data_IF_109854286651
#
_entry.id   IF_109854286651
#
_cell.length_a   1.000
_cell.length_b   1.000
_cell.length_c   1.000
_cell.angle_alpha   90.00
_cell.angle_beta   90.00
_cell.angle_gamma   90.00
#
_symmetry.space_group_name_H-M   'P 1'
#
loop_
_entity.id
_entity.type
_entity.pdbx_description
1 polymer ?
#
# COMPACT_ATOMS: atom_id res chain seq x y z
N UNK A 1 9.28 19.01 -14.21
CA UNK A 1 10.56 18.69 -13.24
C UNK A 1 11.10 17.29 -13.04
N UNK A 2 11.62 16.57 -12.58
CA UNK A 2 12.83 15.86 -12.55
C UNK A 2 12.16 14.29 -11.55
N UNK A 3 11.43 13.48 -12.27
CA UNK A 3 10.31 12.72 -11.34
C UNK A 3 11.45 11.02 -11.48
N UNK A 4 11.56 10.84 -10.01
CA UNK A 4 12.11 9.24 -10.20
C UNK A 4 10.99 8.46 -9.52
N UNK A 5 10.61 7.61 -9.98
CA UNK A 5 9.64 6.44 -9.58
C UNK A 5 10.30 5.34 -9.70
N UNK A 6 10.97 4.84 -7.81
CA UNK A 6 11.76 3.60 -7.52
C UNK A 6 10.98 2.40 -7.48
N UNK A 7 11.18 1.60 -8.02
CA UNK A 7 10.06 0.50 -8.38
C UNK A 7 9.02 0.59 -9.48
N UNK A 8 9.07 -0.47 -10.42
CA UNK A 8 8.32 -0.90 -11.23
C UNK A 8 7.41 -1.89 -11.27
N UNK A 9 6.67 -2.06 -10.13
CA UNK A 9 5.61 -2.63 -9.76
C UNK A 9 4.29 -2.07 -11.31
N UNK A 10 3.19 -2.49 -10.49
CA UNK A 10 1.25 -2.13 -11.13
C UNK A 10 1.62 -0.78 -10.47
N UNK A 11 1.62 -0.45 -9.08
CA UNK A 11 1.23 0.85 -8.83
C UNK A 11 2.61 1.98 -9.43
N UNK A 12 3.77 1.40 -9.01
CA UNK A 12 4.99 2.43 -9.53
C UNK A 12 4.77 2.52 -11.33
N UNK A 13 4.35 1.90 -11.88
CA UNK A 13 4.23 2.08 -13.72
C UNK A 13 3.05 2.80 -13.86
N UNK A 14 1.85 2.50 -12.73
CA UNK A 14 0.69 3.91 -13.11
C UNK A 14 0.95 4.93 -12.40
N UNK A 15 2.01 5.03 -11.08
CA UNK A 15 2.31 6.36 -10.54
C UNK A 15 3.05 7.05 -11.82
N UNK A 16 4.37 6.61 -12.50
CA UNK A 16 4.81 6.79 -13.27
C UNK A 16 3.85 7.64 -14.69
N UNK A 17 3.26 7.15 -14.73
CA UNK A 17 1.92 7.29 -15.88
C UNK A 17 1.69 8.45 -15.60
N UNK A 18 1.07 8.67 -14.09
CA UNK A 18 0.27 9.81 -14.13
C UNK A 18 1.61 11.41 -13.98
N UNK A 19 2.98 10.86 -13.58
CA UNK A 19 3.71 11.87 -13.71
C UNK A 19 4.36 12.35 -14.82
N UNK A 20 4.24 11.26 -15.86
CA UNK A 20 4.09 11.40 -17.20
C UNK A 20 3.33 12.19 -18.04
N UNK A 21 2.08 11.66 -17.66
CA UNK A 21 1.12 12.86 -18.11
C UNK A 21 1.27 14.24 -17.54
N UNK A 22 1.49 14.84 -16.33
CA UNK A 22 1.42 16.14 -15.66
C UNK A 22 2.53 16.46 -16.05
N UNK A 23 3.40 15.97 -17.49
CA UNK A 23 4.68 16.82 -18.18
C UNK A 23 5.83 16.61 -17.83
N UNK A 24 6.24 15.92 -16.36
CA UNK A 24 7.36 15.69 -16.07
C UNK A 24 8.62 14.80 -16.86
N UNK A 25 9.47 14.90 -16.73
CA UNK A 25 10.44 14.21 -17.13
C UNK A 25 11.17 13.21 -16.16
N UNK A 26 10.16 11.82 -16.16
CA UNK A 26 10.06 10.66 -15.50
C UNK A 26 11.29 9.69 -15.74
N UNK A 27 11.88 8.99 -14.91
CA UNK A 27 12.83 8.47 -14.67
C UNK A 27 11.89 6.87 -13.47
N UNK A 28 12.33 5.96 -14.38
CA UNK A 28 11.70 4.13 -13.47
C UNK A 28 12.71 3.65 -13.27
N UNK A 29 12.65 3.32 -12.12
CA UNK A 29 13.84 2.24 -11.76
C UNK A 29 12.72 0.72 -12.19
N UNK A 30 13.78 0.13 -12.54
CA UNK A 30 13.57 -0.71 -12.93
C UNK A 30 14.57 -2.02 -12.80
N UNK A 31 14.15 -3.14 -12.86
CA UNK A 31 15.66 -4.64 -12.47
C UNK A 31 14.65 -5.26 -13.47
N UNK A 32 16.09 -6.70 -13.32
CA UNK A 32 15.85 -7.57 -14.82
C UNK A 32 15.46 -7.30 -15.97
N UNK A 33 14.71 -8.50 -16.43
CA UNK A 33 14.47 -8.36 -17.67
C UNK A 33 12.86 -7.27 -17.86
N UNK A 34 12.85 -6.87 -17.03
CA UNK A 34 11.38 -6.04 -17.02
C UNK A 34 11.98 -4.71 -17.82
N UNK A 35 13.10 -4.59 -16.97
CA UNK A 35 13.85 -2.78 -17.33
C UNK A 35 14.39 -3.25 -18.53
N UNK A 36 14.28 -4.63 -19.27
CA UNK A 36 14.56 -4.70 -20.81
C UNK A 36 13.85 -4.38 -21.76
N UNK A 37 12.33 -4.74 -20.99
CA UNK A 37 10.96 -4.60 -21.64
C UNK A 37 10.47 -3.21 -21.31
N UNK A 38 10.73 -2.65 -20.67
CA UNK A 38 10.67 -0.96 -20.21
C UNK A 38 11.71 0.17 -22.02
N UNK A 39 12.37 -0.61 -21.57
CA UNK A 39 13.60 0.16 -22.61
C UNK A 39 12.98 -0.29 -23.75
N UNK A 40 12.74 -0.93 -24.44
CA UNK A 40 12.61 -1.64 -25.48
C UNK A 40 11.32 -0.88 -26.13
N UNK A 41 10.02 -0.77 -25.43
CA UNK A 41 8.54 -1.05 -25.83
C UNK A 41 8.09 0.86 -25.04
N UNK A 42 8.81 0.78 -23.97
CA UNK A 42 8.19 1.78 -23.07
C UNK A 42 7.04 1.37 -22.06
N UNK A 43 6.83 2.42 -21.28
CA UNK A 43 5.92 1.96 -20.68
C UNK A 43 4.01 1.74 -21.01
N UNK A 44 3.79 0.76 -20.89
CA UNK A 44 2.97 0.25 -21.70
C UNK A 44 1.98 -0.25 -20.36
N UNK A 45 0.43 0.68 -20.06
CA UNK A 45 -0.27 0.03 -19.13
C UNK A 45 -1.46 -0.10 -20.38
N UNK A 46 -2.46 -1.18 -20.19
CA UNK A 46 -3.90 -1.96 -20.58
C UNK A 46 -4.89 -1.09 -18.99
N UNK A 47 -5.54 -0.19 -19.23
CA UNK A 47 -6.61 0.42 -18.08
C UNK A 47 -7.47 -0.69 -18.02
N UNK A 48 -7.74 -1.69 -17.40
CA UNK A 48 -8.52 -2.55 -17.84
C UNK A 48 -10.28 -1.68 -17.56
N UNK A 49 -10.55 -0.98 -16.46
CA UNK A 49 -11.63 -0.26 -16.51
C UNK A 49 -12.33 0.44 -18.33
N UNK A 50 -11.01 1.24 -17.96
CA UNK A 50 -11.22 2.12 -18.97
C UNK A 50 -11.17 1.94 -20.57
N UNK A 51 -10.83 0.41 -20.30
CA UNK A 51 -10.87 -0.34 -21.73
C UNK A 51 -9.54 0.21 -22.63
N UNK A 52 -8.78 0.69 -22.35
CA UNK A 52 -7.78 1.50 -22.99
C UNK A 52 -6.27 1.30 -22.96
N UNK A 53 -5.43 1.16 -23.81
CA UNK A 53 -3.76 1.59 -23.79
C UNK A 53 -3.20 2.28 -24.10
N UNK A 54 -1.92 2.63 -22.71
CA UNK A 54 -1.27 3.82 -23.07
C UNK A 54 0.08 3.27 -22.72
N UNK A 55 0.82 4.20 -24.00
CA UNK A 55 2.54 3.70 -24.17
C UNK A 55 3.05 5.13 -23.53
N UNK A 56 3.43 5.08 -22.61
CA UNK A 56 4.70 6.28 -22.49
C UNK A 56 6.10 5.90 -22.56
N UNK A 57 7.18 7.38 -23.03
CA UNK A 57 8.07 7.23 -22.73
C UNK A 57 9.74 7.88 -21.81
N UNK A 58 9.51 6.56 -20.93
CA UNK A 58 9.92 7.21 -19.53
C UNK A 58 11.10 6.33 -19.99
N UNK A 59 12.03 7.22 -18.94
CA UNK A 59 14.02 6.73 -18.76
C UNK A 59 13.75 5.98 -17.87
N UNK A 60 14.63 4.65 -18.07
CA UNK A 60 15.05 3.70 -17.35
C UNK A 60 16.39 3.63 -16.93
N UNK A 61 16.39 3.41 -15.03
CA UNK A 61 17.90 3.14 -14.75
C UNK A 61 17.42 1.68 -13.76
N UNK A 62 18.55 1.43 -13.52
CA UNK A 62 18.22 0.30 -13.06
C UNK A 62 18.98 0.63 -11.56
N UNK A 63 19.80 1.07 -11.12
CA UNK A 63 20.38 1.81 -9.89
C UNK A 63 19.92 3.64 -9.91
N UNK A 64 20.00 3.70 -8.61
CA UNK A 64 20.07 4.89 -8.20
C UNK A 64 21.09 5.45 -7.33
N UNK A 65 22.21 6.21 -7.91
CA UNK A 65 23.70 6.69 -8.10
C UNK A 65 22.90 7.63 -7.28
N UNK A 66 23.96 8.33 -6.38
CA UNK A 66 24.25 9.02 -4.98
C UNK A 66 24.14 10.35 -5.56
N UNK A 67 24.71 10.88 -6.58
CA UNK A 67 24.54 12.12 -7.09
C UNK A 67 23.14 12.51 -8.44
N UNK A 68 22.57 11.05 -8.72
CA UNK A 68 21.68 11.63 -9.53
C UNK A 68 20.19 12.46 -8.73
N UNK A 69 20.34 13.79 -8.84
CA UNK A 69 19.21 14.80 -8.30
C UNK A 69 17.96 14.44 -8.79
N UNK A 70 17.02 14.48 -8.14
CA UNK A 70 15.47 14.24 -8.41
C UNK A 70 14.85 15.55 -8.15
N UNK A 71 13.96 15.83 -8.32
CA UNK A 71 12.87 16.93 -8.11
C UNK A 71 12.28 16.76 -6.61
N UNK A 72 11.71 14.89 -6.97
CA UNK A 72 10.76 14.29 -6.26
C UNK A 72 11.24 13.16 -6.27
N UNK A 73 11.14 11.90 -5.60
CA UNK A 73 11.18 10.87 -5.18
C UNK A 73 10.08 9.98 -4.85
N UNK A 74 9.49 8.93 -5.68
CA UNK A 74 8.18 8.73 -5.40
C UNK A 74 9.12 6.64 -4.93
N UNK A 75 8.99 6.47 -3.99
CA UNK A 75 9.44 4.37 -3.87
C UNK A 75 8.29 4.10 -3.49
N UNK A 76 8.41 3.40 -4.24
CA UNK A 76 6.89 1.98 -4.83
C UNK A 76 7.21 0.87 -4.72
N UNK A 77 7.42 0.26 -3.80
CA UNK A 77 7.73 -1.26 -3.11
C UNK A 77 6.60 -1.84 -2.47
N UNK A 78 6.78 -2.99 -1.98
CA UNK A 78 6.78 -3.81 -1.02
C UNK A 78 6.83 -3.51 0.75
N UNK A 79 6.15 -3.48 1.63
CA UNK A 79 6.83 -3.48 3.04
C UNK A 79 8.38 -3.76 3.45
N UNK A 80 8.11 -5.18 2.97
CA UNK A 80 9.41 -5.80 3.21
C UNK A 80 10.65 -5.78 2.53
N UNK A 81 10.42 -4.79 1.28
CA UNK A 81 11.60 -4.34 0.56
C UNK A 81 12.19 -2.90 0.65
N UNK A 82 11.35 -1.90 1.72
CA UNK A 82 11.85 -0.91 1.89
C UNK A 82 13.06 -0.78 3.26
N UNK A 83 12.91 -1.35 4.10
CA UNK A 83 14.35 -1.23 4.78
C UNK A 83 15.97 -1.60 3.88
N UNK A 84 15.61 -1.88 3.04
CA UNK A 84 17.38 -2.67 2.12
C UNK A 84 17.44 -0.90 1.08
N UNK A 85 16.54 -0.08 0.76
CA UNK A 85 16.45 0.80 0.12
C UNK A 85 17.00 2.31 0.73
N UNK A 86 16.48 2.44 2.42
CA UNK A 86 16.44 3.31 2.79
C UNK A 86 17.92 4.16 3.22
N UNK A 87 18.52 3.34 2.92
CA UNK A 87 20.42 3.79 3.10
C UNK A 87 20.86 4.78 1.78
N UNK A 88 20.54 3.83 0.54
CA UNK A 88 20.61 4.18 -0.68
C UNK A 88 19.61 5.90 -0.68
N UNK A 89 18.21 5.57 -0.13
CA UNK A 89 17.62 7.46 -0.85
C UNK A 89 18.03 8.31 0.53
N UNK A 90 18.48 7.89 1.59
CA UNK A 90 19.64 8.80 2.79
C UNK A 90 20.55 9.44 1.97
N UNK A 91 21.59 8.70 1.19
CA UNK A 91 22.79 8.82 0.55
C UNK A 91 22.46 9.85 -0.71
N UNK A 92 21.66 9.65 -1.12
CA UNK A 92 21.00 10.60 -2.13
C UNK A 92 21.05 11.88 -2.28
N UNK A 93 21.65 12.49 -3.33
CA UNK A 93 21.23 14.27 -3.14
C UNK A 93 19.93 14.97 -3.63
N UNK A 94 18.79 13.66 -3.77
CA UNK A 94 17.69 14.34 -3.98
C UNK A 94 17.17 14.75 -2.97
N UNK A 95 16.19 16.05 -2.65
CA UNK A 95 15.17 16.62 -0.74
C UNK A 95 14.74 16.23 -0.90
N UNK A 96 13.52 15.47 -1.77
CA UNK A 96 12.29 15.20 -1.38
C UNK A 96 12.16 13.71 -1.49
N UNK A 97 11.59 12.65 -0.76
CA UNK A 97 11.22 11.48 -1.30
C UNK A 97 9.02 11.08 -0.06
N UNK A 98 8.88 10.59 -1.14
CA UNK A 98 7.58 9.86 -0.65
C UNK A 98 7.43 8.17 -0.64
N UNK A 99 7.55 7.89 0.45
CA UNK A 99 7.43 6.06 0.81
C UNK A 99 5.97 5.92 0.05
N UNK A 100 5.79 4.82 -0.47
CA UNK A 100 4.79 4.64 -0.87
C UNK A 100 4.06 3.06 -1.41
N UNK A 101 2.92 2.99 -0.34
CA UNK A 101 2.82 1.49 -0.02
C UNK A 101 2.53 1.23 1.28
N UNK A 102 1.71 0.19 1.98
CA UNK A 102 1.48 -0.92 3.16
C UNK A 102 3.07 -0.21 3.71
N UNK A 103 2.93 0.30 5.07
CA UNK A 103 4.14 0.55 5.56
C UNK A 103 3.36 0.45 7.37
N UNK A 104 2.99 -0.43 8.18
CA UNK A 104 2.81 -0.41 9.92
C UNK A 104 4.27 -0.18 10.38
N UNK A 105 5.41 -0.15 9.71
CA UNK A 105 6.50 0.61 10.26
C UNK A 105 7.44 1.66 10.24
N UNK A 106 6.23 2.43 9.20
CA UNK A 106 6.40 4.00 8.67
C UNK A 106 7.19 4.75 9.47
N UNK A 107 6.82 5.00 10.83
CA UNK A 107 8.29 5.97 11.60
C UNK A 107 9.25 5.58 11.41
N UNK A 108 9.47 4.20 11.70
CA UNK A 108 10.96 3.94 11.78
C UNK A 108 11.87 3.88 10.60
N UNK A 109 10.88 4.04 9.01
CA UNK A 109 11.40 4.29 8.00
C UNK A 109 11.89 5.95 7.83
N UNK A 110 10.94 6.34 8.75
CA UNK A 110 11.23 7.98 8.34
C UNK A 110 12.68 8.13 9.26
N UNK A 111 12.58 7.73 10.26
CA UNK A 111 13.86 8.07 11.58
C UNK A 111 15.11 7.58 10.94
N UNK A 112 15.01 6.43 10.34
CA UNK A 112 16.35 6.29 9.80
C UNK A 112 16.80 7.20 8.43
N UNK A 113 15.81 7.60 7.23
CA UNK A 113 16.30 8.47 6.43
C UNK A 113 16.77 9.65 6.90
N UNK A 114 16.54 10.33 8.28
CA UNK A 114 16.89 11.73 8.91
C UNK A 114 17.66 11.40 9.52
N UNK A 115 17.87 10.31 10.20
CA UNK A 115 18.90 10.53 11.16
C UNK A 115 20.36 10.37 10.11
N UNK A 116 20.04 9.63 8.89
CA UNK A 116 21.10 9.74 8.28
C UNK A 116 21.73 11.05 7.13
N UNK A 117 20.31 11.86 6.77
CA UNK A 117 20.00 12.73 6.31
C UNK A 117 18.85 13.70 7.10
N UNK A 118 19.20 15.30 7.64
CA UNK A 118 18.09 15.65 8.45
C UNK A 118 17.29 16.70 7.49
N UNK A 119 17.81 16.74 6.21
CA UNK A 119 17.86 17.90 5.48
C UNK A 119 17.12 17.81 4.31
N UNK A 120 16.48 16.46 4.44
CA UNK A 120 15.79 15.56 3.38
C UNK A 120 13.69 15.68 4.20
N UNK A 121 13.21 15.83 3.03
CA UNK A 121 11.83 15.50 3.76
C UNK A 121 11.42 14.63 2.72
N UNK A 122 10.68 13.99 3.87
CA UNK A 122 10.09 12.88 3.89
C UNK A 122 8.69 12.91 3.70
N UNK A 123 7.77 11.83 3.17
CA UNK A 123 6.33 12.06 2.89
C UNK A 123 6.21 10.59 2.79
N UNK A 124 4.66 10.37 3.35
CA UNK A 124 4.21 8.84 3.03
C UNK A 124 3.19 8.89 2.22
N UNK A 125 2.68 7.81 1.32
CA UNK A 125 1.60 7.84 0.61
C UNK A 125 1.06 6.50 0.41
N UNK A 126 -0.25 6.69 -0.48
CA UNK A 126 -1.07 5.09 -0.94
C UNK A 126 -1.77 5.36 -2.20
N UNK A 127 -1.42 5.03 -2.61
CA UNK A 127 -2.11 4.94 -3.80
C UNK A 127 -3.28 3.95 -4.32
N UNK A 128 -4.60 4.13 -4.70
CA UNK A 128 -5.66 3.67 -4.94
C UNK A 128 -5.67 2.64 -6.23
N UNK A 129 -4.95 1.89 -6.44
CA UNK A 129 -5.17 1.24 -7.93
C UNK A 129 -4.39 -0.28 -7.57
N UNK A 130 -4.87 -1.36 -8.44
CA UNK A 130 -4.74 -2.76 -8.32
C UNK A 130 -4.75 -3.24 -10.30
N UNK A 131 -4.27 -4.49 -10.11
CA UNK A 131 -3.46 -5.15 -10.74
C UNK A 131 -2.34 -6.14 -10.99
N UNK A 132 -2.41 -6.32 -12.08
CA UNK A 132 -0.85 -7.05 -12.30
C UNK A 132 -0.05 -7.36 -13.43
N UNK A 133 0.98 -7.61 -13.74
CA UNK A 133 2.24 -7.10 -14.49
C UNK A 133 1.94 -8.50 -15.73
N UNK A 134 2.04 -8.71 -16.96
CA UNK A 134 2.53 -9.33 -18.00
C UNK A 134 3.52 -8.82 -18.33
N UNK A 135 4.18 -10.49 -19.26
CA UNK A 135 5.29 -10.38 -20.05
C UNK A 135 5.88 -8.89 -20.11
N UNK A 136 4.92 -7.93 -21.25
CA UNK A 136 5.01 -7.26 -22.08
C UNK A 136 4.78 -5.32 -21.66
N UNK A 137 3.34 -5.35 -21.02
CA UNK A 137 2.66 -4.72 -19.59
C UNK A 137 2.46 -5.10 -18.49
N UNK A 138 1.58 -3.59 -17.96
CA UNK A 138 1.05 -3.52 -16.97
C UNK A 138 -0.57 -3.46 -17.25
N UNK A 139 -1.50 -4.66 -16.72
CA UNK A 139 -2.72 -4.56 -16.41
C UNK A 139 -2.86 -3.45 -15.04
N UNK A 140 -3.64 -2.31 -15.37
CA UNK A 140 -4.08 -1.62 -13.81
C UNK A 140 -5.37 -1.38 -13.84
N UNK A 141 -5.99 -1.40 -12.41
CA UNK A 141 -7.67 -1.18 -12.67
C UNK A 141 -7.61 0.02 -11.26
N UNK A 142 -8.44 0.86 -12.21
CA UNK A 142 -9.04 2.50 -10.74
C UNK A 142 -9.85 2.88 -11.64
N UNK A 143 -10.46 3.08 -10.33
CA UNK A 143 -11.97 4.23 -11.31
C UNK A 143 -11.64 5.56 -11.13
N UNK A 144 -10.30 5.86 -10.15
CA UNK A 144 -10.03 7.88 -10.24
C UNK A 144 -8.65 7.42 -9.48
N UNK A 145 -7.64 7.38 -10.19
CA UNK A 145 -6.13 7.17 -9.78
C UNK A 145 -5.98 8.31 -8.75
N UNK A 146 -5.83 8.30 -7.05
CA UNK A 146 -5.51 8.99 -6.34
C UNK A 146 -3.96 8.52 -5.53
N UNK A 147 -3.40 9.36 -5.56
CA UNK A 147 -2.52 9.26 -4.46
C UNK A 147 -2.88 10.11 -3.19
N UNK A 148 -3.16 9.07 -2.09
CA UNK A 148 -3.39 9.86 -0.80
C UNK A 148 -1.77 10.26 -0.12
N UNK A 149 -1.14 11.38 0.53
CA UNK A 149 -0.44 11.75 0.69
C UNK A 149 -0.30 12.44 1.57
N UNK A 150 0.40 12.47 2.90
CA UNK A 150 0.69 13.25 3.54
C UNK A 150 2.20 13.06 4.78
N UNK A 151 2.04 13.87 5.78
CA UNK A 151 3.03 13.41 6.95
C UNK A 151 2.70 12.22 7.56
N UNK A 152 3.72 11.68 8.75
CA UNK A 152 3.02 10.91 9.81
C UNK A 152 2.08 11.54 10.45
N UNK A 153 2.41 12.62 11.23
CA UNK A 153 1.17 13.32 11.54
C UNK A 153 1.80 14.79 11.67
N UNK A 154 0.65 15.20 10.99
CA UNK A 154 0.44 16.83 10.64
C UNK A 154 0.80 18.15 12.23
N UNK A 155 0.24 17.03 13.60
CA UNK A 155 -0.15 18.03 14.59
C UNK A 155 1.91 18.50 14.51
N UNK A 156 2.16 17.22 14.54
CA UNK A 156 3.65 17.32 15.26
C UNK A 156 5.03 17.64 14.13
N UNK A 157 4.80 17.05 13.13
CA UNK A 157 5.38 17.45 11.84
C UNK A 157 4.93 17.74 10.55
N UNK A 158 4.31 18.89 10.16
CA UNK A 158 3.54 18.91 9.39
C UNK A 158 4.76 18.94 8.39
N UNK A 159 4.30 18.76 6.61
CA UNK A 159 4.55 18.88 5.47
C UNK A 159 5.03 20.43 5.10
N UNK A 160 5.82 20.93 4.41
CA UNK A 160 6.06 22.00 4.00
C UNK A 160 5.22 22.37 2.83
N UNK A 161 4.77 23.85 2.64
CA UNK A 161 3.63 23.91 1.54
C UNK A 161 4.76 23.77 0.27
N UNK A 162 6.11 23.67 -0.13
CA UNK A 162 7.11 23.19 -1.10
C UNK A 162 6.45 22.15 -1.24
N UNK A 163 6.11 20.80 -0.40
CA UNK A 163 6.45 19.52 -0.23
C UNK A 163 5.24 19.14 -1.06
N UNK A 164 4.15 19.45 -0.96
CA UNK A 164 2.64 19.38 -0.99
C UNK A 164 2.80 20.08 -2.67
N UNK A 165 3.29 21.20 -2.75
CA UNK A 165 3.09 21.62 -4.27
C UNK A 165 3.66 20.69 -5.57
N UNK A 166 4.92 20.48 -4.63
CA UNK A 166 5.46 19.21 -5.69
C UNK A 166 5.16 18.33 -5.85
N UNK A 167 4.56 17.34 -5.00
CA UNK A 167 3.65 16.00 -5.33
C UNK A 167 2.36 16.13 -5.41
N UNK A 168 1.88 17.55 -5.84
CA UNK A 168 0.64 17.70 -6.33
C UNK A 168 1.16 17.67 -7.69
N UNK A 169 2.19 18.34 -8.18
CA UNK A 169 2.72 19.50 -9.46
C UNK A 169 3.00 17.78 -10.24
N UNK A 170 3.53 16.70 -9.78
CA UNK A 170 4.30 15.78 -10.07
C UNK A 170 2.92 14.67 -10.24
N UNK A 171 1.86 14.73 -10.12
CA UNK A 171 1.05 13.37 -10.50
C UNK A 171 -0.35 13.93 -11.07
N UNK A 172 -0.19 15.83 -10.59
CA UNK A 172 -1.81 15.94 -11.32
C UNK A 172 -2.23 16.47 -9.84
N UNK A 173 -2.52 18.06 -9.64
CA UNK A 173 -3.15 18.42 -8.54
C UNK A 173 -4.41 17.16 -8.14
N UNK A 174 -5.39 17.10 -9.16
CA UNK A 174 -6.85 16.27 -9.27
C UNK A 174 -6.23 14.97 -8.90
N UNK A 175 -5.06 14.24 -8.80
CA UNK A 175 -4.67 12.84 -8.80
C UNK A 175 -4.14 12.82 -7.23
N UNK A 176 -3.69 13.87 -6.68
CA UNK A 176 -3.55 14.23 -4.87
C UNK A 176 -4.76 14.48 -4.20
N UNK A 177 -4.74 13.49 -3.16
CA UNK A 177 -5.47 13.93 -1.52
C UNK A 177 -4.61 13.75 -0.73
N UNK A 178 -5.33 15.07 0.30
CA UNK A 178 -3.86 14.96 1.54
C UNK A 178 -4.63 14.34 2.90
N UNK A 179 -3.43 13.88 3.23
CA UNK A 179 -3.86 13.41 4.55
C UNK A 179 -3.41 14.08 5.80
N UNK A 180 -4.07 13.97 6.97
CA UNK A 180 -2.71 14.40 8.03
C UNK A 180 -2.46 13.86 8.92
N UNK A 181 -2.65 12.41 8.87
CA UNK A 181 -2.27 11.28 9.83
C UNK A 181 -1.80 10.05 8.66
N UNK A 182 -0.75 10.27 8.11
CA UNK A 182 -0.26 8.88 7.43
C UNK A 182 -0.15 7.57 8.02
N UNK A 183 0.42 7.64 8.83
CA UNK A 183 0.64 6.33 10.26
C UNK A 183 -0.92 5.93 10.05
N UNK A 184 -1.10 6.93 11.00
CA UNK A 184 -2.57 6.42 11.15
C UNK A 184 -3.17 5.83 10.19
N UNK A 185 -3.39 6.26 8.86
CA UNK A 185 -3.77 5.88 7.67
C UNK A 185 -3.53 4.27 7.08
N UNK A 186 -2.28 4.46 6.84
CA UNK A 186 -1.66 2.60 6.80
C UNK A 186 -1.82 2.11 8.13
N UNK A 187 -2.15 2.15 9.38
CA UNK A 187 -2.08 1.12 9.94
C UNK A 187 -3.55 0.79 9.60
N UNK A 188 -4.78 1.50 10.12
CA UNK A 188 -6.33 1.98 9.39
C UNK A 188 -6.19 0.79 8.22
N UNK A 189 -5.82 1.48 7.17
CA UNK A 189 -5.63 0.27 5.71
C UNK A 189 -5.13 -1.09 5.94
N UNK A 190 -4.10 -1.19 6.71
CA UNK A 190 -3.82 -2.87 7.27
C UNK A 190 -4.40 -3.47 7.61
N UNK A 191 -5.20 -2.78 8.91
CA UNK A 191 -6.24 -3.76 10.06
C UNK A 191 -7.97 -4.12 8.97
N UNK A 192 -7.91 -3.13 7.72
CA UNK A 192 -9.12 -3.11 7.52
C UNK A 192 -9.20 -4.14 6.01
N UNK A 193 -7.75 -4.19 5.73
CA UNK A 193 -7.47 -5.19 4.81
C UNK A 193 -6.78 -6.92 5.14
N UNK A 194 -6.34 -7.33 6.16
CA UNK A 194 -6.07 -8.13 6.96
C UNK A 194 -7.13 -8.93 7.00
N UNK A 195 -8.66 -8.80 7.81
CA UNK A 195 -9.23 -9.69 7.45
C UNK A 195 -9.58 -10.12 5.81
N UNK A 196 -9.84 -9.50 5.17
CA UNK A 196 -10.40 -9.97 3.37
C UNK A 196 -8.95 -10.55 3.07
N UNK A 197 -7.51 -10.48 3.47
CA UNK A 197 -6.57 -11.43 3.35
C UNK A 197 -6.77 -13.00 3.93
N UNK A 198 -7.36 -12.67 5.39
CA UNK A 198 -7.54 -13.83 5.62
C UNK A 198 -8.36 -14.72 5.06
N UNK A 199 -9.83 -14.10 4.92
CA UNK A 199 -10.77 -14.57 4.05
C UNK A 199 -10.47 -15.35 2.54
N UNK A 200 -9.16 -14.07 1.57
CA UNK A 200 -8.74 -15.28 0.93
C UNK A 200 -8.07 -16.06 1.12
N UNK A 201 -7.49 -16.39 1.77
CA UNK A 201 -6.67 -17.53 2.04
C UNK A 201 -6.99 -18.55 2.34
N UNK A 202 -7.91 -18.64 3.58
CA UNK A 202 -8.75 -19.82 3.90
C UNK A 202 -9.75 -20.29 2.76
N UNK A 203 -9.74 -19.59 1.66
CA UNK A 203 -11.08 -19.95 -0.08
C UNK A 203 -9.66 -19.88 -0.72
N UNK A 204 -8.30 -20.18 -0.73
CA UNK A 204 -7.73 -20.57 -2.11
C UNK A 204 -7.56 -19.60 -3.01
N UNK A 205 -7.69 -18.03 -2.58
CA UNK A 205 -7.50 -17.01 -3.30
C UNK A 205 -8.99 -16.84 -4.14
N UNK A 206 -10.20 -17.68 -3.74
CA UNK A 206 -11.54 -16.93 -4.55
C UNK A 206 -12.45 -16.80 -3.55
N UNK A 207 -12.45 -15.61 -3.57
CA UNK A 207 -13.53 -14.50 -2.35
C UNK A 207 -15.03 -14.90 -3.38
N UNK A 208 -15.06 -15.42 -4.61
CA UNK A 208 -16.32 -15.51 -4.90
C UNK A 208 -17.07 -17.19 -3.75
N UNK A 209 -16.17 -17.22 -2.95
CA UNK A 209 -16.67 -18.44 -2.35
C UNK A 209 -16.81 -17.77 -0.64
N UNK A 210 -16.60 -16.93 -0.52
CA UNK A 210 -16.56 -16.63 0.32
C UNK A 210 -17.99 -16.37 1.02
N UNK A 211 -19.01 -16.69 1.89
CA UNK A 211 -20.26 -16.57 2.30
C UNK A 211 -20.28 -15.13 3.28
N UNK A 212 -21.67 -14.73 3.01
CA UNK A 212 -22.01 -13.69 3.85
C UNK A 212 -21.86 -13.06 4.83
N UNK A 213 -22.18 -14.53 5.89
CA UNK A 213 -21.53 -14.64 7.37
C UNK A 213 -20.09 -14.75 7.39
N UNK A 214 -19.45 -14.81 6.71
CA UNK A 214 -17.56 -15.27 6.52
C UNK A 214 -17.06 -13.30 6.49
N UNK A 215 -18.14 -12.38 5.38
CA UNK A 215 -18.30 -11.45 5.17
C UNK A 215 -17.95 -10.27 6.50
N UNK A 216 -19.48 -10.43 7.01
CA UNK A 216 -19.86 -9.91 8.65
C UNK A 216 -18.80 -10.29 9.76
N UNK A 217 -18.53 -11.41 9.25
CA UNK A 217 -17.66 -11.90 9.99
C UNK A 217 -15.63 -10.78 10.29
N UNK A 218 -15.38 -10.27 9.42
CA UNK A 218 -14.57 -9.85 8.38
C UNK A 218 -14.40 -8.82 8.82
N UNK A 219 -15.62 -8.15 8.63
CA UNK A 219 -15.90 -6.23 9.10
C UNK A 219 -15.60 -6.68 10.49
N UNK A 220 -16.15 -7.84 11.29
CA UNK A 220 -16.15 -7.44 13.01
C UNK A 220 -14.94 -7.71 13.22
N UNK A 221 -14.26 -8.03 12.95
CA UNK A 221 -12.60 -8.77 12.82
C UNK A 221 -12.24 -6.91 12.77
N UNK A 222 -12.31 -6.17 11.61
CA UNK A 222 -11.54 -4.88 11.89
C UNK A 222 -12.32 -4.32 12.94
N UNK A 223 -13.62 -4.50 13.20
CA UNK A 223 -13.94 -3.51 14.05
C UNK A 223 -13.27 -3.84 15.56
N UNK A 224 -13.22 -5.11 15.89
CA UNK A 224 -11.95 -5.21 16.74
C UNK A 224 -10.70 -4.92 17.06
N UNK A 225 -10.09 -4.53 16.03
CA UNK A 225 -8.91 -3.95 15.65
C UNK A 225 -8.79 -2.21 15.97
N UNK A 226 -9.99 -1.84 15.38
CA UNK A 226 -10.72 -0.23 15.19
C UNK A 226 -10.37 0.40 16.72
N UNK A 227 -10.95 -0.65 17.53
CA UNK A 227 -11.20 -0.86 18.95
C UNK A 227 -10.41 -0.32 19.94
N UNK A 228 -9.20 -1.18 19.43
CA UNK A 228 -7.95 -1.04 20.07
C UNK A 228 -7.03 0.34 19.48
N UNK A 229 -6.94 0.55 18.41
CA UNK A 229 -6.93 1.67 18.11
C UNK A 229 -6.86 2.76 18.83
N UNK A 230 -8.56 2.78 19.32
CA UNK A 230 -9.44 4.38 19.31
C UNK A 230 -8.44 4.11 21.05
N UNK A 231 -8.36 2.87 22.01
CA UNK A 231 -8.07 2.68 23.07
C UNK A 231 -6.77 3.44 23.18
N UNK A 232 -5.53 3.38 22.21
CA UNK A 232 -4.46 3.44 22.07
C UNK A 232 -4.44 5.15 21.83
N UNK A 233 -5.30 5.73 21.18
CA UNK A 233 -5.37 6.97 20.87
C UNK A 233 -4.87 7.14 19.64
N UNK A 234 -4.84 6.32 18.60
CA UNK A 234 -4.82 6.11 17.07
C UNK A 234 -6.02 6.62 16.30
N UNK A 235 -5.69 7.53 15.79
CA UNK A 235 -6.98 8.39 14.89
C UNK A 235 -7.65 6.85 13.98
N UNK A 236 -8.76 7.19 13.75
CA UNK A 236 -9.11 6.10 12.37
C UNK A 236 -9.03 7.42 11.50
N UNK A 237 -8.64 6.30 10.44
CA UNK A 237 -8.64 7.18 8.99
C UNK A 237 -8.68 5.88 7.88
N UNK A 238 -9.15 6.60 7.11
CA UNK A 238 -9.70 7.74 6.28
C UNK A 238 -11.03 8.37 7.83
N UNK A 239 -11.41 9.89 7.08
CA UNK A 239 -12.65 10.01 8.12
C UNK A 239 -13.77 9.48 7.78
N UNK A 240 -14.43 9.25 9.04
CA UNK A 240 -15.65 8.55 8.67
C UNK A 240 -15.70 6.69 9.48
N UNK A 241 -14.46 6.51 9.66
CA UNK A 241 -14.04 5.39 9.75
C UNK A 241 -14.61 5.21 11.69
N UNK A 242 -14.50 6.39 11.98
CA UNK A 242 -15.49 6.20 13.62
C UNK A 242 -16.54 6.04 13.26
N UNK A 243 -17.51 6.66 12.82
CA UNK A 243 -19.10 6.44 12.46
C UNK A 243 -19.17 4.88 12.15
N UNK A 244 -18.15 4.45 11.20
CA UNK A 244 -18.35 3.16 10.82
C UNK A 244 -17.92 2.00 11.90
N UNK A 245 -17.17 2.29 12.50
CA UNK A 245 -17.18 1.52 14.24
C UNK A 245 -18.39 1.35 14.80
N UNK A 246 -18.51 2.81 15.00
CA UNK A 246 -19.99 3.01 15.85
C UNK A 246 -21.07 2.51 15.84
N UNK A 247 -21.21 2.13 14.01
CA UNK A 247 -22.32 1.08 13.43
C UNK A 247 -22.14 -0.38 13.05
N UNK A 248 -20.99 -0.65 13.75
CA UNK A 248 -20.27 -2.41 13.85
C UNK A 248 -20.19 -2.01 12.62
N UNK A 249 -19.85 -1.60 11.25
CA UNK A 249 -19.94 -1.65 10.03
C UNK A 249 -20.79 -2.44 9.47
N UNK A 250 -22.07 -2.31 9.44
CA UNK A 250 -23.02 -3.39 9.04
C UNK A 250 -23.38 -2.69 7.83
N UNK A 251 -23.46 -1.60 7.49
CA UNK A 251 -23.94 -0.79 6.37
C UNK A 251 -22.82 -1.30 5.26
N UNK A 252 -21.53 -2.01 5.59
CA UNK A 252 -20.45 -1.83 4.18
C UNK A 252 -20.65 -3.62 3.85
N UNK A 253 -21.47 -4.31 4.58
CA UNK A 253 -21.85 -6.34 4.74
C UNK A 253 -22.08 -6.47 3.29
N UNK A 254 -23.42 -5.78 2.76
CA UNK A 254 -23.70 -6.60 1.89
C UNK A 254 -22.96 -5.50 0.26
N UNK A 255 -22.59 -4.32 0.80
CA UNK A 255 -21.77 -3.74 -0.05
C UNK A 255 -20.42 -4.74 -1.40
N UNK A 256 -19.36 -4.81 0.40
CA UNK A 256 -18.30 -5.58 0.18
C UNK A 256 -18.61 -7.35 -0.48
N UNK A 257 -19.78 -7.78 0.31
CA UNK A 257 -20.26 -8.97 -0.25
C UNK A 257 -20.72 -9.35 -1.21
N UNK A 258 -21.22 -8.48 -2.22
CA UNK A 258 -21.66 -7.97 -3.63
C UNK A 258 -20.45 -7.74 -4.52
N UNK A 259 -18.94 -7.02 -3.90
CA UNK A 259 -17.77 -6.92 -4.45
C UNK A 259 -17.16 -8.23 -5.02
N UNK A 260 -17.21 -9.30 -3.64
CA UNK A 260 -16.50 -10.22 -3.99
C UNK A 260 -16.74 -11.18 -5.02
N UNK A 261 -18.45 -11.39 -5.31
CA UNK A 261 -18.81 -11.80 -6.53
C UNK A 261 -18.51 -11.62 -7.70
N UNK A 262 -17.63 -10.50 -7.73
CA UNK A 262 -17.30 -9.67 -8.95
C UNK A 262 -15.86 -9.68 -9.60
N UNK A 263 -15.84 -9.72 -10.91
CA UNK A 263 -14.00 -9.48 -11.39
C UNK A 263 -13.32 -8.87 -10.38
N UNK A 264 -13.98 -7.40 -9.83
CA UNK A 264 -13.42 -6.64 -9.38
C UNK A 264 -13.32 -7.07 -8.10
N UNK A 265 -13.30 -7.87 -7.49
CA UNK A 265 -13.14 -8.29 -5.84
C UNK A 265 -11.85 -9.17 -6.42
N UNK A 266 -11.69 -10.28 -7.44
CA UNK A 266 -10.71 -10.87 -7.93
C UNK A 266 -9.48 -9.83 -8.17
N UNK A 267 -9.58 -9.28 -8.81
CA UNK A 267 -8.63 -8.28 -9.68
C UNK A 267 -8.02 -7.52 -8.13
N UNK A 268 -8.55 -6.76 -7.09
CA UNK A 268 -8.48 -5.90 -6.15
C UNK A 268 -7.46 -6.65 -4.71
N UNK A 269 -8.33 -7.46 -4.59
CA UNK A 269 -7.97 -8.26 -3.16
C UNK A 269 -7.13 -10.01 -3.71
N UNK A 270 -7.78 -11.00 -4.74
CA UNK A 270 -7.77 -12.01 -5.11
C UNK A 270 -6.30 -12.46 -5.50
N UNK A 271 -6.16 -11.78 -6.40
CA UNK A 271 -4.87 -11.20 -7.58
C UNK A 271 -3.64 -11.14 -6.82
N UNK A 272 -4.25 -9.72 -5.74
CA UNK A 272 -3.12 -8.93 -4.98
C UNK A 272 -2.38 -10.01 -4.23
N UNK A 273 -3.26 -10.57 -2.97
CA UNK A 273 -3.06 -11.96 -2.17
C UNK A 273 -2.36 -12.48 -2.61
N UNK A 274 -2.38 -13.64 -4.29
CA UNK A 274 -1.74 -14.86 -4.89
C UNK A 274 -0.42 -13.87 -5.33
N UNK A 275 0.07 -12.63 -5.59
CA UNK A 275 0.72 -12.49 -6.18
C UNK A 275 1.61 -12.23 -5.08
N UNK A 276 1.49 -11.46 -4.16
CA UNK A 276 2.17 -10.67 -2.49
C UNK A 276 1.96 -10.99 -1.56
N UNK A 277 1.89 -12.77 -1.45
CA UNK A 277 1.61 -13.06 -0.06
C UNK A 277 2.31 -13.18 0.89
N UNK A 278 3.83 -13.30 0.88
CA UNK A 278 4.33 -12.77 1.93
C UNK A 278 4.56 -11.40 2.20
N UNK A 279 4.04 -10.15 1.51
CA UNK A 279 3.78 -8.62 1.92
C UNK A 279 2.33 -8.63 3.11
N UNK A 280 1.38 -9.90 2.63
CA UNK A 280 0.13 -9.96 3.38
C UNK A 280 0.55 -10.56 4.86
N UNK A 281 1.62 -11.24 5.40
CA UNK A 281 1.78 -11.87 6.30
C UNK A 281 3.19 -11.06 6.97
N UNK A 282 3.47 -10.40 5.86
CA UNK A 282 4.88 -9.04 7.40
C UNK A 282 3.89 -8.01 7.30
N UNK A 283 2.40 -7.66 6.96
CA UNK A 283 1.23 -6.84 7.45
C UNK A 283 0.60 -7.34 8.54
N UNK A 284 0.64 -9.15 8.51
CA UNK A 284 -0.29 -9.48 9.59
C UNK A 284 0.89 -9.42 10.74
N UNK A 285 2.30 -10.08 10.46
CA UNK A 285 3.24 -9.40 11.80
C UNK A 285 3.35 -8.33 12.42
N UNK A 286 3.16 -7.70 11.22
CA UNK A 286 3.60 -6.27 12.18
C UNK A 286 2.57 -5.33 12.91
N UNK A 287 1.19 -6.33 12.70
CA UNK A 287 0.22 -5.78 13.45
C UNK A 287 -0.06 -6.73 14.86
N UNK A 288 0.28 -7.80 14.63
CA UNK A 288 0.34 -8.59 16.31
C UNK A 288 1.19 -8.32 16.64
N UNK A 289 2.52 -7.79 16.25
CA UNK A 289 3.44 -7.32 17.00
C UNK A 289 2.84 -5.60 17.67
N UNK A 290 2.14 -4.60 16.79
CA UNK A 290 1.53 -3.61 17.47
C UNK A 290 0.46 -4.34 18.45
N UNK A 291 -0.18 -5.19 18.10
CA UNK A 291 -1.25 -5.67 19.35
C UNK A 291 -0.63 -6.34 21.13
N UNK A 292 0.49 -7.25 20.38
CA UNK A 292 1.43 -7.80 21.60
C UNK A 292 1.67 -6.35 22.54
N UNK A 293 2.27 -5.41 21.98
CA UNK A 293 2.90 -4.19 22.83
C UNK A 293 1.70 -3.16 23.25
N UNK A 294 0.39 -3.52 22.98
CA UNK A 294 -0.88 -2.68 23.78
C UNK A 294 -1.07 -2.99 24.91
N UNK A 295 -0.24 -2.52 25.84
CA UNK A 295 -0.43 -2.63 27.61
C UNK A 295 -1.79 -1.92 27.58
N UNK A 296 -2.44 -2.71 28.32
CA UNK A 296 -3.65 -2.65 29.20
C UNK A 296 -4.53 -2.54 28.21
N UNK A 297 -4.38 -2.96 26.98
CA UNK A 297 -6.05 -3.24 26.35
C UNK A 297 -6.68 -4.63 26.44
N UNK A 298 -7.77 -4.37 26.72
CA UNK A 298 -8.62 -5.89 27.61
C UNK A 298 -9.58 -6.15 26.74
N UNK A 299 -9.59 -5.86 25.33
CA UNK A 299 -10.99 -6.02 24.29
C UNK A 299 -10.43 -7.65 23.80
N UNK A 300 -11.52 -7.96 23.38
CA UNK A 300 -11.58 -8.99 22.52
C UNK A 300 -11.14 -8.78 21.11
N UNK A 301 -10.41 -10.13 20.99
CA UNK A 301 -9.68 -10.17 19.30
C UNK A 301 -10.27 -11.72 19.10
N UNK A 302 -11.85 -12.38 19.34
CA UNK A 302 -12.52 -13.57 19.22
C UNK A 302 -12.39 -13.75 17.76
N UNK A 303 -13.04 -12.83 16.71
CA UNK A 303 -13.25 -13.23 15.47
C UNK A 303 -12.09 -13.08 14.24
N UNK A 304 -11.38 -11.87 14.56
CA UNK A 304 -9.94 -11.56 14.47
C UNK A 304 -8.73 -12.94 14.71
N UNK A 305 -8.44 -13.37 15.82
CA UNK A 305 -8.32 -14.72 15.97
C UNK A 305 -8.59 -16.18 14.89
N UNK A 306 -9.70 -15.93 15.49
CA UNK A 306 -10.66 -17.43 14.08
C UNK A 306 -10.08 -17.36 12.96
N UNK A 307 -10.64 -15.94 12.34
CA UNK A 307 -10.00 -15.68 10.95
C UNK A 307 -8.80 -15.58 10.23
N UNK A 308 -7.80 -15.53 11.31
CA UNK A 308 -6.33 -15.73 10.95
C UNK A 308 -5.86 -16.83 10.90
N UNK A 309 -6.17 -18.01 12.57
CA UNK A 309 -5.94 -19.36 12.36
C UNK A 309 -6.39 -20.15 11.16
N UNK A 310 -8.10 -19.40 10.67
CA UNK A 310 -7.88 -20.47 9.36
C UNK A 310 -7.26 -20.34 8.36
N UNK A 311 -6.56 -18.94 8.13
CA UNK A 311 -6.27 -18.50 7.11
C UNK A 311 -4.72 -19.49 7.58
N UNK A 312 -4.21 -19.03 8.33
CA UNK A 312 -2.86 -19.84 8.65
C UNK A 312 -2.72 -21.44 8.56
N UNK A 313 -3.82 -21.82 8.85
CA UNK A 313 -3.82 -23.46 8.45
C UNK A 313 -3.77 -23.65 7.09
N UNK A 314 -4.96 -23.12 6.48
CA UNK A 314 -5.31 -23.16 4.78
C UNK A 314 -3.40 -23.34 4.00
N UNK A 315 -3.30 -21.78 4.69
CA UNK A 315 -1.82 -21.62 3.74
C UNK A 315 -1.12 -22.51 4.16
N UNK A 316 -0.45 -23.17 5.28
CA UNK A 316 0.22 -24.17 5.47
C UNK A 316 0.16 -25.19 4.94
N UNK A 317 -1.19 -25.78 4.82
CA UNK A 317 -1.45 -26.58 3.97
C UNK A 317 -1.38 -26.67 2.54
N UNK A 318 -1.64 -25.11 1.58
CA UNK A 318 -0.73 -25.65 0.49
C UNK A 318 0.38 -24.72 -0.43
N UNK A 319 0.77 -24.79 1.16
CA UNK A 319 2.96 -24.32 0.83
C UNK A 319 3.56 -25.14 2.09
N UNK A 320 3.79 -26.36 1.61
CA UNK A 320 4.86 -27.34 2.51
C UNK A 320 6.35 -26.29 3.15
N UNK A 321 6.11 -26.55 3.98
CA UNK A 321 7.72 -25.45 4.82
C UNK A 321 7.55 -24.01 5.02
N UNK A 322 6.21 -23.86 4.62
CA UNK A 322 6.14 -22.26 5.32
C UNK A 322 6.10 -22.39 6.58
N UNK A 323 6.47 -21.21 7.51
CA UNK A 323 6.34 -20.94 8.94
C UNK A 323 5.62 -19.89 9.26
N UNK A 324 4.31 -20.23 10.04
CA UNK A 324 3.81 -19.10 10.45
C UNK A 324 4.50 -18.13 10.92
N UNK A 325 3.76 -16.63 10.83
CA UNK A 325 4.77 -15.99 11.63
C UNK A 325 4.69 -15.58 13.13
N UNK A 326 5.38 -15.43 14.25
CA UNK A 326 5.41 -15.64 15.15
C UNK A 326 4.17 -14.31 16.31
N UNK A 327 3.43 -15.52 16.59
CA UNK A 327 2.52 -14.21 17.16
C UNK A 327 1.05 -15.43 16.90
N UNK A 328 0.82 -16.63 16.87
CA UNK A 328 -0.38 -17.61 16.24
C UNK A 328 -0.30 -18.41 18.02
#
# INVERSE_FOLDING_TARGET
>A
MRVLVFGAGVIGCELAHLCYQAGNSVTLLARGAWADVLERRGLVIRHALQMRTTTDRVHVIRQLSPENRYDMIFVVMQQTQVPAVLPTLAANVSPRVVLVGNNMQASACEQEILDACPSKEVAFGFFMAAGHRESERVVSMHLNPKLICGPLDAKTKPLSDAMRERVASAIGAKSMQDEHSMDAYLKCHAVSVLPIVYLCFAHDYDLTKVSFGETREGLAATCEAYRMYRELGIALRPDGEDEALDNECKGLALPMFAVYKTFVGRLVASDHCSNAPGEMWALDEAFEQLRASAEGYTGSFEVWDKLRSAAVARFAEAHPGWKAPTGS
#
